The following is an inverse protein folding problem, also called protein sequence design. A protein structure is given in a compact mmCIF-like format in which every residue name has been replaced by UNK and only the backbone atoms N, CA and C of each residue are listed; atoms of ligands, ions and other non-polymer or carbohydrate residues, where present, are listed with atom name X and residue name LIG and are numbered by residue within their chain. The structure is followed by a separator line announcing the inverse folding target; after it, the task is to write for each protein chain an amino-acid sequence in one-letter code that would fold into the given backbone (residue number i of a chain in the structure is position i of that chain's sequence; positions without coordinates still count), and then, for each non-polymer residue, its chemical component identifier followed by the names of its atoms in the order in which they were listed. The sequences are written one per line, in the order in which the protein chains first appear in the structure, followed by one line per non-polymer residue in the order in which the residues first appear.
data_IF_029160288851
#
_entry.id   IF_029160288851
#
_cell.length_a   1.000
_cell.length_b   1.000
_cell.length_c   1.000
_cell.angle_alpha   90.00
_cell.angle_beta   90.00
_cell.angle_gamma   90.00
#
_symmetry.space_group_name_H-M   'P 1'
#
loop_
_entity.id
_entity.type
_entity.pdbx_description
1 polymer ?
#
# COMPACT_ATOMS: atom_id res chain seq x y z
N UNK A 1 16.33 14.55 8.37
CA UNK A 1 17.19 14.13 6.70
C UNK A 1 16.04 13.37 6.09
N UNK A 2 15.98 13.45 4.96
CA UNK A 2 14.86 12.96 3.97
C UNK A 2 15.30 11.49 3.57
N UNK A 3 14.63 10.99 3.91
CA UNK A 3 15.19 9.49 3.19
C UNK A 3 15.02 9.60 1.74
N UNK A 4 16.27 9.09 1.04
CA UNK A 4 15.61 9.03 -0.87
C UNK A 4 14.67 8.40 -0.94
N UNK A 5 14.05 8.96 -1.70
CA UNK A 5 12.94 7.85 -2.26
C UNK A 5 13.56 6.85 -3.32
N UNK A 6 13.30 5.45 -3.56
CA UNK A 6 13.84 4.19 -4.67
C UNK A 6 12.98 4.09 -5.20
N UNK A 7 11.57 4.17 -5.13
CA UNK A 7 9.94 4.33 -6.12
C UNK A 7 9.45 4.38 -5.32
N UNK A 8 8.10 4.47 -6.15
CA UNK A 8 6.56 4.53 -6.02
C UNK A 8 5.79 3.61 -6.71
N UNK A 9 4.96 3.08 -6.30
CA UNK A 9 3.98 2.16 -6.14
C UNK A 9 2.56 2.62 -6.35
N UNK A 10 1.86 2.42 -7.02
CA UNK A 10 -0.01 3.09 -6.41
C UNK A 10 -0.87 1.59 -6.81
N UNK A 11 -1.82 1.38 -5.66
CA UNK A 11 -2.59 0.31 -6.01
C UNK A 11 -3.85 0.53 -5.70
N UNK A 12 -4.85 -0.04 -6.26
CA UNK A 12 -6.37 -0.12 -5.39
C UNK A 12 -6.67 -1.20 -4.53
N UNK A 13 -6.80 -1.56 -3.43
CA UNK A 13 -6.96 -2.70 -2.56
C UNK A 13 -8.16 -2.65 -1.92
N UNK A 14 -9.01 -3.57 -2.23
CA UNK A 14 -10.38 -3.80 -1.20
C UNK A 14 -10.05 -3.38 0.63
N UNK A 15 -10.78 -2.88 0.89
CA UNK A 15 -10.58 -2.22 2.19
C UNK A 15 -10.06 -3.64 3.03
N UNK A 16 -9.80 -3.82 3.81
CA UNK A 16 -9.54 -5.19 4.92
C UNK A 16 -9.06 -6.43 4.49
N UNK A 17 -8.99 -6.50 3.06
CA UNK A 17 -8.59 -7.64 1.96
C UNK A 17 -7.24 -7.42 1.58
N UNK A 18 -6.36 -6.73 2.10
CA UNK A 18 -4.65 -7.03 1.54
C UNK A 18 -4.16 -8.20 1.81
N UNK A 19 -4.05 -8.72 0.56
CA UNK A 19 -2.64 -10.35 0.61
C UNK A 19 -2.15 -10.09 -0.29
N UNK A 20 -0.90 -10.89 0.27
CA UNK A 20 -0.10 -10.81 -0.94
C UNK A 20 0.42 -11.63 -2.34
N UNK A 21 -1.09 -11.49 -2.98
CA UNK A 21 -0.89 -12.26 -3.98
C UNK A 21 -1.34 -11.17 -4.87
N UNK A 22 -1.10 -11.47 -6.58
CA UNK A 22 -1.32 -10.09 -7.55
C UNK A 22 -2.56 -9.53 -7.38
N UNK A 23 -2.55 -8.32 -7.08
CA UNK A 23 -1.40 -7.11 -7.62
C UNK A 23 -0.54 -6.62 -7.21
N UNK A 24 -0.74 -6.90 -5.47
CA UNK A 24 -0.04 -6.39 -4.23
C UNK A 24 1.39 -7.47 -4.54
N UNK A 25 1.68 -8.38 -4.51
CA UNK A 25 2.98 -9.49 -4.33
C UNK A 25 3.40 -8.75 -5.70
N UNK A 26 2.97 -9.18 -6.44
CA UNK A 26 3.39 -8.37 -8.34
C UNK A 26 4.05 -6.89 -8.04
N UNK A 27 3.45 -6.29 -7.51
CA UNK A 27 3.79 -4.77 -7.60
C UNK A 27 5.47 -4.00 -6.22
N UNK A 28 4.69 -5.25 -5.14
CA UNK A 28 5.93 -4.68 -3.94
C UNK A 28 6.80 -5.61 -4.04
N UNK A 29 6.61 -6.75 -4.54
CA UNK A 29 7.98 -7.89 -4.10
C UNK A 29 9.38 -7.86 -4.76
N UNK A 30 9.55 -7.08 -6.19
CA UNK A 30 10.49 -6.69 -7.18
C UNK A 30 10.74 -5.79 -6.10
N UNK A 31 10.50 -5.04 -5.40
CA UNK A 31 11.23 -3.62 -4.49
C UNK A 31 11.56 -4.00 -2.99
N UNK A 32 11.68 -5.59 -2.97
CA UNK A 32 12.45 -5.77 -1.90
C UNK A 32 11.78 -5.43 -0.16
N UNK A 33 10.55 -4.90 -0.53
CA UNK A 33 9.88 -4.02 1.08
C UNK A 33 9.02 -5.76 1.40
N UNK A 34 8.55 -5.66 3.05
CA UNK A 34 7.69 -6.47 3.65
C UNK A 34 6.30 -6.40 3.41
N UNK A 35 5.73 -6.95 2.69
CA UNK A 35 4.65 -7.17 2.03
C UNK A 35 3.50 -7.99 2.89
N UNK A 36 4.07 -8.76 3.87
CA UNK A 36 2.94 -8.89 4.82
C UNK A 36 3.11 -8.01 5.77
N UNK A 37 3.85 -7.14 6.30
CA UNK A 37 3.63 -6.39 7.28
C UNK A 37 2.68 -5.32 6.30
N UNK A 38 2.96 -4.52 4.89
CA UNK A 38 2.11 -3.78 4.49
C UNK A 38 0.51 -4.59 4.37
N UNK A 39 0.18 -5.87 4.42
CA UNK A 39 -0.92 -5.91 4.40
C UNK A 39 -1.55 -5.93 5.56
N UNK A 40 -1.09 -6.62 6.84
CA UNK A 40 -1.46 -6.23 8.34
C UNK A 40 -1.88 -4.97 8.28
N UNK A 41 -0.83 -4.06 8.24
CA UNK A 41 -1.23 -2.79 8.56
C UNK A 41 -2.33 -1.78 7.82
N UNK A 42 -2.28 -1.94 6.42
CA UNK A 42 -3.42 -1.70 5.21
C UNK A 42 -4.62 -2.26 5.98
N UNK A 43 -5.01 -3.52 6.24
CA UNK A 43 -6.03 -4.16 6.89
C UNK A 43 -6.62 -3.63 7.96
N UNK A 44 -5.74 -3.13 8.83
CA UNK A 44 -6.21 -3.02 10.17
C UNK A 44 -6.45 -1.38 10.33
N UNK A 45 -5.92 -0.29 9.37
CA UNK A 45 -6.18 0.67 8.70
C UNK A 45 -7.54 1.62 8.09
N UNK A 46 -7.77 0.18 7.43
CA UNK A 46 -9.20 0.24 6.39
C UNK A 46 -9.95 -0.55 7.05
N UNK A 47 -9.90 -1.04 8.35
CA UNK A 47 -10.99 -2.19 8.95
C UNK A 47 -12.23 -1.45 9.12
N UNK A 48 -13.34 -1.98 8.26
CA UNK A 48 -14.62 -1.34 8.73
C UNK A 48 -14.98 -0.37 7.03
N UNK A 49 -13.87 -0.55 6.67
CA UNK A 49 -14.01 0.19 5.32
C UNK A 49 -15.02 -0.95 4.18
N UNK A 50 -15.87 -0.63 3.65
CA UNK A 50 -16.12 -1.49 2.64
C UNK A 50 -15.91 -1.14 1.09
N UNK A 51 -15.07 -0.06 0.33
CA UNK A 51 -14.86 0.06 -0.54
C UNK A 51 -13.48 -0.04 -0.89
N UNK A 52 -13.37 -0.56 -2.10
CA UNK A 52 -11.86 0.05 -3.06
C UNK A 52 -11.17 1.12 -2.54
N UNK A 53 -9.80 1.13 -2.09
CA UNK A 53 -9.13 2.29 -1.55
C UNK A 53 -7.61 2.61 -2.42
N UNK A 54 -7.96 3.39 -3.09
CA UNK A 54 -6.03 3.70 -3.69
C UNK A 54 -5.34 3.96 -2.83
N UNK A 55 -4.37 3.10 -2.85
CA UNK A 55 -3.02 3.56 -1.95
C UNK A 55 -2.03 3.55 -2.56
N UNK A 56 -1.55 4.81 -2.05
CA UNK A 56 -0.05 5.49 -2.43
C UNK A 56 1.49 4.73 -1.83
N UNK A 57 2.09 4.01 -2.34
CA UNK A 57 2.88 3.48 -1.42
C UNK A 57 4.81 4.35 -1.84
N UNK A 58 5.40 4.78 -0.83
CA UNK A 58 6.42 5.23 -1.26
C UNK A 58 7.53 4.25 -0.44
N UNK A 59 8.44 3.95 -1.31
CA UNK A 59 9.53 2.92 -0.43
C UNK A 59 10.55 3.54 -1.20
N UNK A 60 11.51 3.43 0.27
CA UNK A 60 12.79 4.24 0.54
C UNK A 60 13.82 3.55 0.06
N UNK A 61 14.91 3.89 -0.08
CA UNK A 61 16.55 2.94 -0.36
C UNK A 61 17.04 2.60 0.46
N UNK A 62 16.41 2.52 2.02
CA UNK A 62 16.89 1.73 3.14
C UNK A 62 16.03 0.76 2.98
N UNK A 63 15.05 0.31 2.02
CA UNK A 63 13.65 -0.70 1.98
C UNK A 63 12.60 -0.59 3.01
N UNK A 64 12.54 0.18 3.89
CA UNK A 64 11.42 1.04 4.45
C UNK A 64 10.55 1.37 3.32
N UNK A 65 9.29 1.53 3.96
CA UNK A 65 7.75 2.17 2.91
C UNK A 65 7.41 2.33 3.74
N UNK A 66 6.36 3.50 2.90
CA UNK A 66 5.27 4.38 3.87
C UNK A 66 4.13 4.65 2.65
N UNK A 67 2.83 4.50 3.65
CA UNK A 67 2.03 4.73 2.66
C UNK A 67 0.99 5.56 2.96
N UNK A 68 -0.07 5.96 1.99
CA UNK A 68 -1.11 6.41 2.65
C UNK A 68 -1.94 6.39 1.80
N UNK A 69 -3.43 6.15 2.64
CA UNK A 69 -4.03 6.03 1.93
C UNK A 69 -5.53 7.16 1.37
N UNK A 70 -6.12 7.14 0.17
CA UNK A 70 -6.32 7.78 -0.49
C UNK A 70 -8.16 7.75 -0.47
N UNK A 71 -8.73 8.48 0.19
CA UNK A 71 -10.51 7.79 -0.03
C UNK A 71 -10.50 7.97 -1.32
N UNK A 72 -11.61 7.23 -1.69
CA UNK A 72 -12.18 7.27 -3.21
C UNK A 72 -12.84 8.37 -3.79
N UNK A 73 -12.31 9.26 -4.72
CA UNK A 73 -13.28 10.36 -4.63
C UNK A 73 -15.04 10.18 -4.59
N UNK A 74 -14.93 11.04 -4.00
CA UNK A 74 -16.38 11.13 -4.22
C UNK A 74 -16.77 11.51 -5.66
N UNK A 75 -17.74 10.74 -5.94
CA UNK A 75 -18.34 11.15 -7.33
C UNK A 75 -19.32 11.79 -7.02
N UNK A 76 -18.47 13.36 -7.14
CA UNK A 76 -19.75 14.44 -7.07
C UNK A 76 -20.24 14.16 -8.77
#
# INVERSE_FOLDING_TARGET
MAKKVSGFVKLQIPAGKANPAPPVGTALGPQGINIMAFCKEFNARTQGQDTILPVEITIFSDKSFTFILKTPPAAI
#
